data_IF_033735684613
#
_entry.id   IF_033735684613
#
_cell.length_a   1.000
_cell.length_b   1.000
_cell.length_c   1.000
_cell.angle_alpha   90.00
_cell.angle_beta   90.00
_cell.angle_gamma   90.00
#
_symmetry.space_group_name_H-M   'P 1'
#
loop_
_entity.id
_entity.type
_entity.pdbx_description
1 polymer ?
#
# COMPACT_ATOMS: atom_id res chain seq x y z
N UNK A 1 4.34 -11.12 10.60
CA UNK A 1 4.04 -9.54 10.38
C UNK A 1 4.61 -8.53 11.16
N UNK A 2 4.72 -6.94 10.68
CA UNK A 2 5.72 -6.45 12.01
C UNK A 2 4.78 -5.11 11.88
N UNK A 3 5.28 -4.19 13.02
CA UNK A 3 4.48 -3.22 13.02
C UNK A 3 4.49 -2.15 11.81
N UNK A 4 3.78 -1.16 11.54
CA UNK A 4 3.92 0.02 10.58
C UNK A 4 5.09 0.37 11.06
N UNK A 5 5.84 0.79 11.97
CA UNK A 5 6.57 1.93 12.70
C UNK A 5 7.80 0.85 12.15
N UNK A 6 8.22 -0.38 12.30
CA UNK A 6 9.46 -1.03 11.60
C UNK A 6 9.21 -0.99 10.27
N UNK A 7 7.96 -1.29 9.75
CA UNK A 7 7.80 -1.05 8.61
C UNK A 7 8.23 0.03 7.54
N UNK A 8 8.39 1.52 7.97
CA UNK A 8 9.05 2.69 7.71
C UNK A 8 10.21 2.87 7.56
N UNK A 9 10.99 1.81 8.38
CA UNK A 9 12.66 1.16 8.70
C UNK A 9 13.13 0.49 7.66
N UNK A 10 12.24 -0.70 6.69
CA UNK A 10 12.55 -1.57 6.03
C UNK A 10 12.43 -0.94 4.42
N UNK A 11 13.42 -1.63 3.90
CA UNK A 11 13.36 -1.64 2.20
C UNK A 11 12.80 -2.55 1.58
N UNK A 12 12.30 -3.89 2.37
CA UNK A 12 11.55 -5.21 1.00
C UNK A 12 11.03 -6.11 2.49
N UNK A 13 10.51 -7.01 2.22
CA UNK A 13 10.36 -8.80 2.87
C UNK A 13 9.44 -7.77 4.03
N UNK A 14 8.14 -7.30 3.41
CA UNK A 14 7.27 -6.37 4.82
C UNK A 14 5.78 -6.31 4.75
N UNK A 15 5.79 -7.74 5.63
CA UNK A 15 4.43 -8.55 6.11
C UNK A 15 3.44 -7.37 7.49
N UNK A 16 2.65 -6.60 6.54
CA UNK A 16 1.72 -5.98 7.58
C UNK A 16 0.05 -6.11 7.89
N UNK A 17 -0.57 -6.03 8.53
CA UNK A 17 -2.06 -6.06 8.48
C UNK A 17 -2.51 -4.72 9.65
N UNK A 18 -3.31 -4.28 8.80
CA UNK A 18 -3.94 -2.86 9.32
C UNK A 18 -5.23 -2.39 8.79
N UNK A 19 -5.58 -1.44 8.71
CA UNK A 19 -7.18 -1.17 8.53
C UNK A 19 -6.37 0.02 7.34
N UNK A 20 -7.35 0.10 6.35
CA UNK A 20 -7.28 1.14 5.22
C UNK A 20 -8.10 2.81 5.55
N UNK A 21 -7.36 3.67 5.52
CA UNK A 21 -7.70 5.01 5.95
C UNK A 21 -6.90 5.99 4.89
N UNK A 22 -8.12 6.52 4.57
CA UNK A 22 -7.88 8.03 4.02
C UNK A 22 -7.72 7.40 1.94
N UNK A 23 -8.64 6.51 1.75
CA UNK A 23 -8.57 6.47 0.70
C UNK A 23 -9.05 7.45 -0.74
N UNK A 24 -8.38 7.30 -1.20
CA UNK A 24 -7.88 8.56 -2.26
C UNK A 24 -8.76 8.28 -3.81
N UNK A 25 -9.33 9.53 -4.47
CA UNK A 25 -10.12 9.21 -5.93
C UNK A 25 -8.99 7.87 -6.42
N UNK A 26 -8.92 7.28 -7.54
CA UNK A 26 -8.30 6.64 -8.31
C UNK A 26 -7.72 7.76 -9.52
N UNK A 27 -6.55 7.86 -9.84
CA UNK A 27 -6.22 8.96 -10.97
C UNK A 27 -5.23 7.90 -11.61
N UNK A 28 -5.38 8.48 -13.35
CA UNK A 28 -4.66 7.49 -14.52
C UNK A 28 -3.21 8.07 -14.47
N UNK A 29 -2.63 7.05 -14.16
CA UNK A 29 -1.27 8.16 -14.78
C UNK A 29 -0.39 6.97 -15.90
N UNK A 30 0.82 7.93 -16.81
CA UNK A 30 1.84 7.46 -17.81
C UNK A 30 2.87 6.59 -17.10
N UNK A 31 3.05 5.35 -17.34
CA UNK A 31 4.04 4.37 -17.27
C UNK A 31 4.55 3.98 -18.28
N UNK A 32 5.61 3.72 -18.40
CA UNK A 32 6.69 2.74 -19.74
C UNK A 32 5.64 1.51 -20.24
N UNK A 33 4.59 1.01 -19.55
CA UNK A 33 3.77 -0.34 -19.61
C UNK A 33 2.28 0.53 -20.71
N UNK A 34 2.20 1.85 -20.37
CA UNK A 34 0.63 2.55 -20.57
C UNK A 34 0.52 3.09 -19.82
N UNK A 35 -0.92 3.39 -19.86
CA UNK A 35 -1.61 4.08 -18.54
C UNK A 35 -2.41 3.32 -17.91
N UNK A 36 -2.20 3.93 -16.65
CA UNK A 36 -2.03 2.71 -15.52
C UNK A 36 -3.28 3.36 -14.11
N UNK A 37 -4.08 2.72 -13.95
CA UNK A 37 -4.57 3.57 -12.30
C UNK A 37 -3.57 3.07 -11.41
N UNK A 38 -3.74 4.39 -10.48
CA UNK A 38 -3.10 4.19 -8.94
C UNK A 38 -3.89 5.12 -7.96
N UNK A 39 -4.10 4.51 -7.04
CA UNK A 39 -4.84 5.07 -5.73
C UNK A 39 -3.94 5.51 -4.51
N UNK A 40 -4.01 6.56 -3.78
CA UNK A 40 -2.93 6.33 -3.05
C UNK A 40 -4.18 6.17 -1.82
N UNK A 41 -3.45 5.57 -0.29
CA UNK A 41 -4.61 5.32 0.61
C UNK A 41 -3.37 5.43 2.09
N UNK A 42 -3.95 4.94 3.26
CA UNK A 42 -2.92 4.49 4.24
C UNK A 42 -3.67 3.85 4.71
N UNK A 43 -2.64 2.29 5.14
CA UNK A 43 -2.84 1.66 6.31
C UNK A 43 -2.37 1.90 7.75
N UNK A 44 -3.01 1.34 9.02
CA UNK A 44 -3.13 2.18 10.14
C UNK A 44 -2.71 0.62 11.15
N UNK A 45 -2.18 0.71 11.91
CA UNK A 45 -2.24 -0.53 12.87
C UNK A 45 -2.91 0.06 14.19
N UNK A 46 -3.53 1.01 14.48
CA UNK A 46 -4.04 1.56 15.42
C UNK A 46 -2.95 2.62 16.55
N UNK A 47 -1.77 2.47 15.94
CA UNK A 47 -0.56 3.18 16.40
C UNK A 47 0.47 3.95 15.60
N UNK A 48 0.74 3.51 14.32
CA UNK A 48 1.16 3.91 13.36
C UNK A 48 0.37 3.90 11.34
N UNK A 49 0.57 4.85 11.10
CA UNK A 49 0.27 4.90 9.43
C UNK A 49 1.25 4.96 8.88
N UNK A 50 1.29 4.48 7.54
CA UNK A 50 1.84 4.34 6.54
C UNK A 50 1.00 4.14 5.13
N UNK A 51 1.31 5.12 3.96
CA UNK A 51 1.00 5.68 2.76
C UNK A 51 1.18 4.50 2.09
N UNK A 52 0.28 4.06 1.52
CA UNK A 52 0.37 2.52 0.23
C UNK A 52 -0.18 3.22 -0.86
N UNK A 53 0.26 2.95 -1.91
CA UNK A 53 -0.04 2.79 -3.67
C UNK A 53 -0.38 1.72 -3.88
N UNK A 54 -2.05 1.94 -4.24
CA UNK A 54 -2.39 0.65 -4.90
C UNK A 54 -2.77 0.89 -6.34
N UNK A 55 -2.50 -0.06 -7.20
CA UNK A 55 -2.58 -0.53 -8.70
C UNK A 55 -3.77 -1.09 -8.97
N UNK A 56 -4.38 -0.57 -10.12
CA UNK A 56 -5.09 -0.97 -10.85
C UNK A 56 -6.16 -2.24 -10.12
N UNK A 57 -6.20 -3.30 -10.32
CA UNK A 57 -7.30 -4.35 -9.61
C UNK A 57 -7.20 -4.17 -7.82
N UNK A 58 -6.30 -3.85 -7.52
CA UNK A 58 -5.94 -3.95 -6.02
C UNK A 58 -6.95 -2.82 -5.52
N UNK A 59 -7.17 -1.39 -6.32
CA UNK A 59 -8.23 -0.59 -6.26
C UNK A 59 -8.98 -1.14 -5.52
N UNK A 60 -9.77 -1.79 -6.22
CA UNK A 60 -11.29 -2.39 -6.27
C UNK A 60 -11.24 -3.46 -5.22
N UNK A 61 -10.37 -3.81 -4.71
CA UNK A 61 -10.01 -4.78 -3.76
C UNK A 61 -10.67 -4.16 -2.29
N UNK A 62 -10.52 -2.98 -1.78
CA UNK A 62 -10.38 -2.40 -0.97
C UNK A 62 -11.26 -1.09 -0.48
N UNK A 63 -11.46 -0.65 0.58
CA UNK A 63 -12.49 0.24 1.22
C UNK A 63 -12.03 0.91 2.17
N UNK A 64 -12.45 1.93 2.33
CA UNK A 64 -11.89 2.65 3.96
C UNK A 64 -12.67 2.42 4.82
N UNK A 65 -11.72 1.19 5.75
CA UNK A 65 -12.23 0.63 7.12
C UNK A 65 -12.28 -0.62 6.80
N UNK A 66 -11.94 -0.95 5.49
CA UNK A 66 -11.39 -2.73 5.15
C UNK A 66 -10.01 -3.02 5.90
N UNK A 67 -9.92 -4.20 6.70
CA UNK A 67 -8.65 -4.31 7.61
C UNK A 67 -8.28 -5.49 6.62
N UNK A 68 -7.15 -4.98 6.59
CA UNK A 68 -6.28 -5.87 5.02
C UNK A 68 -4.68 -6.54 5.86
N UNK A 69 -4.07 -7.72 4.95
CA UNK A 69 -2.83 -8.39 4.97
C UNK A 69 -2.39 -7.59 3.99
N UNK A 70 -0.59 -7.16 4.23
CA UNK A 70 -0.27 -7.47 2.84
C UNK A 70 1.33 -7.94 3.38
N UNK A 71 1.30 -8.62 2.07
CA UNK A 71 2.54 -9.43 2.07
C UNK A 71 3.04 -9.46 0.67
N UNK A 72 5.02 -9.35 1.72
CA UNK A 72 5.98 -9.11 0.53
C UNK A 72 6.23 -7.65 0.18
N UNK A 73 5.82 -6.67 0.82
CA UNK A 73 5.47 -5.32 0.45
C UNK A 73 7.05 -4.75 0.35
N UNK A 74 7.14 -3.50 -0.57
CA UNK A 74 7.99 -2.56 -0.23
C UNK A 74 8.37 -1.44 0.31
N UNK A 75 9.14 -0.69 0.90
CA UNK A 75 9.60 0.90 0.94
C UNK A 75 9.67 1.20 -0.36
N UNK A 76 9.13 3.04 -0.66
CA UNK A 76 10.22 3.83 -1.63
C UNK A 76 9.53 4.94 -0.85
N UNK A 77 10.91 5.77 -0.65
CA UNK A 77 10.72 7.19 -0.49
C UNK A 77 9.86 8.29 -1.62
N UNK A 78 8.40 8.90 -2.27
CA UNK A 78 8.20 9.67 -2.86
C UNK A 78 8.08 11.02 -2.14
N UNK A 79 9.04 12.36 -3.17
CA UNK A 79 8.84 13.47 -2.35
C UNK A 79 8.91 13.41 -0.73
N UNK A 80 9.75 13.20 -0.47
CA UNK A 80 10.19 12.90 0.90
C UNK A 80 9.24 12.63 2.07
N UNK A 81 8.09 11.29 1.31
CA UNK A 81 7.24 10.39 2.30
C UNK A 81 7.71 9.06 1.88
N UNK A 82 7.88 8.63 3.00
CA UNK A 82 7.81 7.13 2.77
C UNK A 82 6.81 6.29 2.47
N UNK A 83 6.68 5.27 1.51
CA UNK A 83 5.15 4.57 0.89
C UNK A 83 5.72 3.55 1.05
N UNK A 84 4.59 2.62 1.34
CA UNK A 84 4.58 1.21 1.22
C UNK A 84 4.04 1.09 -0.44
N UNK A 85 4.22 -0.32 -0.84
CA UNK A 85 4.53 -0.58 -2.28
C UNK A 85 3.97 -2.42 -2.25
N UNK A 86 2.72 -2.68 -3.03
CA UNK A 86 3.19 -4.14 -3.41
C UNK A 86 3.69 -4.38 -4.48
N UNK A 87 4.34 -5.61 -4.61
CA UNK A 87 5.33 -6.00 -5.95
C UNK A 87 4.36 -6.93 -6.50
N UNK A 88 4.33 -6.54 -8.28
CA UNK A 88 3.27 -6.88 -8.48
C UNK A 88 3.42 -8.54 -8.92
N UNK A 89 4.66 -9.04 -8.66
CA UNK A 89 4.69 -10.55 -8.92
C UNK A 89 5.08 -11.56 -7.55
N UNK A 90 5.37 -11.00 -6.43
CA UNK A 90 5.81 -11.42 -5.38
C UNK A 90 4.81 -10.73 -4.22
N UNK A 91 3.93 -10.10 -4.21
CA UNK A 91 3.43 -9.45 -3.00
C UNK A 91 1.92 -9.29 -3.49
N UNK A 92 1.08 -9.42 -2.20
CA UNK A 92 -0.43 -9.49 -2.16
C UNK A 92 -0.75 -8.54 -1.30
N UNK A 93 -2.08 -8.66 -1.39
CA UNK A 93 -2.95 -7.40 -0.26
C UNK A 93 -4.56 -8.18 -0.56
N UNK A 94 -4.93 -8.55 0.57
CA UNK A 94 -6.08 -9.12 1.05
C UNK A 94 -6.79 -8.61 2.02
N UNK A 95 -8.12 -8.32 1.59
CA UNK A 95 -8.76 -7.77 2.79
C UNK A 95 -9.20 -9.52 3.70
N UNK A 96 -9.38 -8.57 5.16
CA UNK A 96 -9.12 -10.14 6.02
C UNK A 96 -10.71 -9.64 7.35
#
# INVERSE_FOLDING_TARGET
>A
MISIKEAKSRRDNIDVEGTIEDLSEPRTVKTRYGEQQVCDAYISDGNDRIKISLWEDNIKKVSNGDRVQILGGYTSEFRNEIQLNVPRKNGEIKVV
#
